data_IF_622484368194
#
_entry.id   IF_622484368194
#
_cell.length_a   1.000
_cell.length_b   1.000
_cell.length_c   1.000
_cell.angle_alpha   90.00
_cell.angle_beta   90.00
_cell.angle_gamma   90.00
#
_symmetry.space_group_name_H-M   'P 1'
#
loop_
_entity.id
_entity.type
_entity.pdbx_description
1 polymer ?
#
# COMPACT_ATOMS: atom_id res chain seq x y z
N UNK A 1 1.08 29.86 -4.08
CA UNK A 1 1.96 28.61 -4.61
C UNK A 1 2.79 28.31 -3.28
N UNK A 2 2.31 27.50 -2.43
CA UNK A 2 3.01 26.63 -1.74
C UNK A 2 3.90 25.40 -2.27
N UNK A 3 5.02 25.85 -2.16
CA UNK A 3 6.08 24.79 -2.87
C UNK A 3 6.03 23.36 -2.61
N UNK A 4 5.25 22.83 -1.84
CA UNK A 4 5.23 21.28 -1.54
C UNK A 4 5.66 20.70 -2.36
N UNK A 5 6.51 19.77 -2.72
CA UNK A 5 6.82 18.43 -3.37
C UNK A 5 5.39 17.62 -3.55
N UNK A 6 4.99 17.08 -4.52
CA UNK A 6 3.71 16.70 -4.86
C UNK A 6 3.86 15.22 -4.06
N UNK A 7 2.86 14.93 -3.61
CA UNK A 7 2.91 13.28 -2.69
C UNK A 7 3.19 12.35 -4.05
N UNK A 8 3.79 11.18 -3.99
CA UNK A 8 4.78 10.53 -5.36
C UNK A 8 3.40 9.95 -5.00
N UNK A 9 2.69 9.32 -6.35
CA UNK A 9 1.59 8.38 -6.71
C UNK A 9 2.31 6.94 -6.31
N UNK A 10 3.14 6.73 -6.66
CA UNK A 10 4.39 5.28 -7.14
C UNK A 10 5.40 5.11 -6.29
N UNK A 11 5.55 4.48 -5.73
CA UNK A 11 6.07 3.86 -4.72
C UNK A 11 7.19 2.17 -4.55
N UNK A 12 8.28 2.34 -4.58
CA UNK A 12 8.92 1.14 -4.47
C UNK A 12 9.64 0.75 -3.35
N UNK A 13 9.15 -0.73 -3.13
CA UNK A 13 9.44 -1.00 -1.56
C UNK A 13 11.37 -1.20 -1.72
N UNK A 14 11.50 -1.17 -0.20
CA UNK A 14 13.23 -1.13 -0.15
C UNK A 14 13.56 -2.34 0.68
N UNK A 15 12.55 -3.28 1.50
CA UNK A 15 12.64 -4.05 2.55
C UNK A 15 12.90 -5.61 2.60
N UNK A 16 12.57 -5.48 0.99
CA UNK A 16 12.46 -6.96 0.06
C UNK A 16 13.61 -7.65 -0.13
N UNK A 17 14.25 -8.45 0.10
CA UNK A 17 15.42 -9.20 0.18
C UNK A 17 15.30 -10.08 -1.32
N UNK A 18 14.45 -10.54 -1.77
CA UNK A 18 14.06 -11.73 -2.70
C UNK A 18 14.17 -11.50 -3.81
N UNK A 19 14.54 -9.78 -4.19
CA UNK A 19 14.79 -9.36 -5.42
C UNK A 19 13.68 -8.90 -6.47
N UNK A 20 12.75 -8.94 -5.49
CA UNK A 20 11.25 -8.53 -6.13
C UNK A 20 10.50 -7.52 -5.39
N UNK A 21 11.08 -6.27 -5.22
CA UNK A 21 10.04 -5.50 -4.25
C UNK A 21 8.48 -5.03 -4.52
N UNK A 22 8.12 -4.89 -3.82
CA UNK A 22 6.81 -4.43 -3.85
C UNK A 22 6.66 -2.86 -4.64
N UNK A 23 5.42 -2.86 -6.16
CA UNK A 23 5.53 -1.37 -6.60
C UNK A 23 3.50 -1.48 -5.93
N UNK A 24 3.75 -0.09 -5.02
CA UNK A 24 2.44 0.55 -4.77
C UNK A 24 2.42 1.64 -5.65
N UNK A 25 1.01 1.63 -6.26
CA UNK A 25 0.43 2.89 -6.89
C UNK A 25 -1.14 3.20 -5.98
N UNK A 26 -1.10 4.49 -5.98
CA UNK A 26 -1.86 4.83 -4.88
C UNK A 26 -3.04 5.79 -5.98
N UNK A 27 -3.77 5.37 -6.23
CA UNK A 27 -4.74 6.25 -7.25
C UNK A 27 -6.29 6.48 -6.41
N UNK A 28 -6.41 7.78 -6.88
CA UNK A 28 -8.10 7.63 -6.73
C UNK A 28 -9.54 7.58 -7.82
N UNK A 29 -10.37 6.62 -7.11
CA UNK A 29 -11.74 5.92 -8.18
C UNK A 29 -12.59 6.07 -7.03
N UNK A 30 -13.50 7.28 -7.93
CA UNK A 30 -14.72 7.96 -7.60
C UNK A 30 -14.41 8.04 -6.06
N UNK A 31 -13.59 9.21 -5.52
CA UNK A 31 -13.96 9.93 -4.08
C UNK A 31 -13.04 9.21 -3.63
N UNK A 32 -12.68 8.28 -3.54
CA UNK A 32 -11.88 7.13 -2.87
C UNK A 32 -10.75 6.37 -2.87
N UNK A 33 -9.46 6.45 -2.27
CA UNK A 33 -8.30 6.14 -2.42
C UNK A 33 -8.20 4.65 -2.41
N UNK A 34 -7.57 4.17 -3.72
CA UNK A 34 -7.01 2.67 -3.88
C UNK A 34 -5.89 2.79 -3.92
N UNK A 35 -5.13 1.46 -3.13
CA UNK A 35 -3.85 0.83 -3.35
C UNK A 35 -3.98 0.04 -4.02
N UNK A 36 -2.79 -0.45 -5.08
CA UNK A 36 -2.56 -1.39 -6.11
C UNK A 36 -0.92 -2.01 -5.15
N UNK A 37 -1.04 -2.75 -5.25
CA UNK A 37 0.30 -3.57 -4.75
C UNK A 37 0.68 -4.75 -5.82
N UNK A 38 1.87 -4.72 -6.80
CA UNK A 38 2.31 -5.27 -7.82
C UNK A 38 3.63 -5.54 -7.45
N UNK A 39 3.97 -6.93 -7.55
CA UNK A 39 5.14 -7.52 -6.98
C UNK A 39 6.24 -7.62 -8.18
N UNK A 40 7.09 -7.21 -8.44
CA UNK A 40 7.67 -6.80 -9.41
C UNK A 40 7.78 -8.69 -10.12
N UNK A 41 7.72 -8.40 -11.33
CA UNK A 41 8.00 -9.52 -12.43
C UNK A 41 6.84 -11.21 -11.97
N UNK A 42 6.09 -10.80 -11.00
CA UNK A 42 4.85 -11.72 -10.31
C UNK A 42 3.28 -11.54 -10.34
N UNK A 43 3.36 -9.90 -10.56
CA UNK A 43 1.94 -9.69 -10.99
C UNK A 43 1.31 -8.88 -9.67
N UNK A 44 0.21 -8.86 -10.05
CA UNK A 44 -0.81 -8.27 -8.59
C UNK A 44 -0.82 -9.48 -7.08
N UNK A 45 -0.27 -8.41 -6.46
CA UNK A 45 -0.23 -8.89 -4.78
C UNK A 45 -1.64 -8.41 -4.28
N UNK A 46 -2.24 -7.49 -4.14
CA UNK A 46 -3.25 -7.26 -3.47
C UNK A 46 -3.71 -5.42 -4.15
N UNK A 47 -5.03 -5.19 -3.95
CA UNK A 47 -5.74 -4.34 -4.17
C UNK A 47 -6.89 -4.05 -3.49
N UNK A 48 -6.61 -2.67 -3.35
CA UNK A 48 -7.65 -2.22 -1.97
C UNK A 48 -8.31 -0.67 -2.44
N UNK A 49 -9.67 -1.16 -2.46
CA UNK A 49 -10.42 0.27 -2.32
C UNK A 49 -10.79 0.74 -0.68
N UNK A 50 -10.50 1.87 -0.30
CA UNK A 50 -11.13 1.78 1.34
C UNK A 50 -10.80 3.40 1.83
N UNK A 51 -11.66 3.46 2.98
CA UNK A 51 -11.92 4.65 3.45
C UNK A 51 -10.56 5.35 3.84
N UNK A 52 -10.60 6.53 3.79
CA UNK A 52 -9.20 7.02 4.16
C UNK A 52 -9.38 7.81 5.22
N UNK A 53 -9.04 7.12 6.70
CA UNK A 53 -8.91 7.88 7.68
C UNK A 53 -7.45 8.07 8.07
N UNK A 54 -7.61 9.91 8.64
CA UNK A 54 -6.13 10.39 9.01
C UNK A 54 -6.61 9.82 10.84
N UNK A 55 -5.55 9.02 11.32
CA UNK A 55 -4.92 8.07 12.42
C UNK A 55 -3.91 8.82 12.89
N UNK A 56 -4.31 10.30 13.93
CA UNK A 56 -3.35 10.74 14.76
C UNK A 56 -2.40 11.66 13.23
N UNK A 57 -1.32 11.01 13.24
CA UNK A 57 -0.12 12.03 11.90
C UNK A 57 0.56 10.95 10.90
N UNK A 58 -0.92 9.75 10.73
CA UNK A 58 -0.50 8.09 9.64
C UNK A 58 -1.70 8.53 8.89
N UNK A 59 -1.94 8.32 7.92
CA UNK A 59 -2.93 7.67 7.14
C UNK A 59 -3.60 5.84 7.43
N UNK A 60 -4.40 5.73 7.38
CA UNK A 60 -4.71 4.34 7.38
C UNK A 60 -6.29 4.35 6.34
N UNK A 61 -6.27 3.31 5.62
CA UNK A 61 -6.95 2.73 4.79
C UNK A 61 -7.54 1.42 5.17
N UNK A 62 -8.67 1.68 5.58
CA UNK A 62 -9.71 0.28 6.26
C UNK A 62 -10.56 0.02 5.16
N UNK A 63 -10.31 -1.20 4.88
CA UNK A 63 -11.49 -2.25 3.76
C UNK A 63 -12.03 -3.28 4.12
N UNK A 64 -13.08 -3.75 3.79
CA UNK A 64 -13.72 -5.10 3.88
C UNK A 64 -13.19 -6.03 3.34
N UNK A 65 -14.05 -6.74 2.80
CA UNK A 65 -13.58 -8.19 2.36
C UNK A 65 -14.41 -8.39 0.70
N UNK A 66 -14.99 -7.06 0.60
CA UNK A 66 -15.51 -6.91 -0.86
C UNK A 66 -15.02 -6.05 -1.42
N UNK A 67 -13.86 -4.94 -0.75
CA UNK A 67 -12.54 -3.80 -0.48
C UNK A 67 -11.81 -4.81 -1.11
N UNK A 68 -11.16 -5.58 -0.79
CA UNK A 68 -9.74 -5.85 -1.32
C UNK A 68 -9.86 -7.10 -2.33
N UNK A 69 -9.24 -6.79 -3.39
CA UNK A 69 -8.50 -8.14 -4.31
C UNK A 69 -7.15 -8.56 -4.08
N UNK A 70 -7.24 -9.91 -3.40
CA UNK A 70 -5.88 -10.77 -3.10
C UNK A 70 -5.32 -11.21 -4.83
N UNK A 71 -4.23 -10.79 -5.21
CA UNK A 71 -3.69 -11.46 -6.61
C UNK A 71 -2.97 -12.39 -6.12
N UNK A 72 -2.33 -13.35 -7.10
CA UNK A 72 -1.99 -14.41 -7.37
C UNK A 72 -0.25 -14.62 -6.55
N UNK A 73 0.21 -13.65 -5.97
CA UNK A 73 1.58 -12.92 -5.70
C UNK A 73 1.57 -13.31 -4.27
N UNK A 74 -0.12 -13.03 -3.86
CA UNK A 74 0.04 -13.03 -2.08
C UNK A 74 0.38 -14.38 -1.52
N UNK A 75 1.51 -14.54 -0.50
CA UNK A 75 1.48 -15.49 0.09
C UNK A 75 0.18 -15.69 1.38
N UNK A 76 0.54 -17.35 1.44
CA UNK A 76 -0.87 -17.87 2.28
C UNK A 76 -1.06 -17.02 3.86
N UNK A 77 -0.23 -16.87 4.29
CA UNK A 77 -0.67 -15.40 5.56
C UNK A 77 -0.94 -14.11 5.17
N UNK A 78 -0.59 -13.67 4.05
CA UNK A 78 -1.21 -12.59 3.64
C UNK A 78 -2.93 -12.67 3.21
N UNK A 79 -2.93 -14.01 2.24
CA UNK A 79 -4.66 -14.15 1.87
C UNK A 79 -5.37 -14.56 3.12
N UNK A 80 -4.48 -15.47 4.52
CA UNK A 80 -5.42 -15.48 5.39
C UNK A 80 -5.56 -13.97 6.58
N UNK A 81 -4.70 -12.99 6.16
CA UNK A 81 -4.71 -11.89 7.19
C UNK A 81 -5.81 -10.39 6.61
N UNK A 82 -5.97 -10.54 5.48
CA UNK A 82 -6.39 -10.09 4.37
C UNK A 82 -7.56 -10.46 3.75
N UNK A 83 -7.66 -11.56 4.14
CA UNK A 83 -9.34 -12.05 3.20
C UNK A 83 -10.45 -11.85 3.49
N UNK A 84 -10.80 -11.47 4.95
CA UNK A 84 -12.00 -10.88 5.33
C UNK A 84 -11.95 -9.47 5.49
N UNK A 85 -10.84 -8.86 4.74
CA UNK A 85 -10.59 -6.72 4.68
C UNK A 85 -9.80 -7.12 5.96
N UNK A 86 -9.13 -5.51 6.44
CA UNK A 86 -8.32 -5.33 7.12
C UNK A 86 -8.09 -3.53 6.95
N UNK A 87 -6.20 -3.36 7.69
CA UNK A 87 -6.43 -1.98 7.71
C UNK A 87 -5.03 -1.51 6.80
N UNK A 88 -4.44 -1.02 6.17
CA UNK A 88 -3.09 -0.25 5.72
C UNK A 88 -3.14 1.03 6.58
N UNK A 89 -2.21 0.47 7.34
CA UNK A 89 -1.52 2.31 7.90
C UNK A 89 -0.44 2.74 6.96
N UNK A 90 -0.49 4.01 6.47
CA UNK A 90 0.72 4.41 5.43
C UNK A 90 1.24 5.39 6.67
N UNK A 91 2.59 5.13 7.14
CA UNK A 91 3.17 6.20 7.83
C UNK A 91 4.09 6.77 6.63
N UNK A 92 4.31 8.42 7.04
CA UNK A 92 5.32 8.96 6.18
C UNK A 92 6.36 9.11 7.17
N UNK A 93 7.78 9.12 7.16
CA UNK A 93 8.94 8.57 7.63
C UNK A 93 9.58 9.83 7.77
N UNK A 94 9.68 10.10 6.38
CA UNK A 94 10.18 11.47 5.38
C UNK A 94 9.62 11.92 3.95
N UNK A 95 10.19 12.96 3.56
CA UNK A 95 9.74 13.69 2.30
C UNK A 95 9.78 12.50 1.26
N UNK A 96 10.69 11.23 0.97
CA UNK A 96 10.88 10.28 -0.18
C UNK A 96 10.83 9.01 0.67
N UNK A 97 10.09 9.05 2.12
CA UNK A 97 10.12 7.55 2.72
C UNK A 97 8.61 7.48 3.33
N UNK A 98 7.99 6.01 2.79
CA UNK A 98 6.95 5.46 3.32
C UNK A 98 7.34 4.39 3.89
N UNK A 99 6.15 4.32 5.05
CA UNK A 99 6.30 2.83 5.62
C UNK A 99 4.85 2.44 5.72
N UNK A 100 4.22 1.25 5.11
CA UNK A 100 2.77 0.56 4.85
C UNK A 100 3.30 -0.39 5.47
N UNK A 101 2.14 -0.85 6.68
CA UNK A 101 1.96 -2.37 7.42
C UNK A 101 0.74 -2.37 7.42
N UNK A 102 0.43 -3.52 7.85
CA UNK A 102 -0.83 -4.42 7.93
C UNK A 102 -0.33 -5.56 9.26
N UNK A 103 -1.42 -6.48 9.34
CA UNK A 103 -1.31 -7.64 9.90
C UNK A 103 -0.64 -8.43 9.07
N UNK A 104 0.76 -9.12 10.18
CA UNK A 104 1.87 -9.87 9.81
C UNK A 104 2.75 -9.48 8.68
N UNK A 105 2.52 -8.15 7.97
CA UNK A 105 3.43 -7.63 7.20
C UNK A 105 3.71 -6.19 7.58
N UNK A 106 4.84 -5.62 6.77
CA UNK A 106 5.24 -4.00 6.97
C UNK A 106 6.26 -4.32 6.07
N UNK A 107 6.65 -2.81 5.09
CA UNK A 107 7.33 -2.41 4.03
C UNK A 107 8.00 -1.12 4.08
N UNK A 108 9.08 -0.99 3.70
CA UNK A 108 9.42 0.40 3.23
C UNK A 108 9.30 0.67 2.08
N UNK A 109 9.33 1.87 1.81
CA UNK A 109 9.15 2.21 -0.16
C UNK A 109 9.63 3.74 0.00
N UNK A 110 10.04 3.38 -1.23
CA UNK A 110 10.88 4.99 -1.42
C UNK A 110 10.15 5.49 -3.01
N UNK A 111 9.97 6.75 -3.49
CA UNK A 111 9.17 6.96 -4.55
C UNK A 111 9.98 6.65 -5.96
N UNK A 112 9.42 6.29 -6.94
CA UNK A 112 9.65 6.12 -8.24
C UNK A 112 9.76 7.32 -8.75
N UNK A 113 11.05 7.87 -9.40
CA UNK A 113 11.31 8.80 -10.46
C UNK A 113 10.39 8.87 -11.65
#
# INVERSE_FOLDING_TARGET
MTGEPAFPLKWTETTMGDGKPLLVSISERQGVLALEFTKTREGLWAESTGVICLSGVDLEIVFSREQIRLGPAANWLMRQSLGQGGTFRISRLAADRLRIATVGWNGHFVPMK
#
